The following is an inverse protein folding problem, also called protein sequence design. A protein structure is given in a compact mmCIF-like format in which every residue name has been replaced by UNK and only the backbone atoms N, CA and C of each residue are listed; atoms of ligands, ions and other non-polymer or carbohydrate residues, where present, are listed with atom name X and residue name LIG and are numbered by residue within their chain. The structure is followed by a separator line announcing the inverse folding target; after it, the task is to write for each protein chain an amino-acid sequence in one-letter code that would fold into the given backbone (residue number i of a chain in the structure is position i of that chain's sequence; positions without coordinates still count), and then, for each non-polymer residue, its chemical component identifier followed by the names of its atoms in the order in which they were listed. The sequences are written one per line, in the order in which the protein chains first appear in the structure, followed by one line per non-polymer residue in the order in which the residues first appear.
data_IF_038240560679
#
_entry.id   IF_038240560679
#
_cell.length_a   1.000
_cell.length_b   1.000
_cell.length_c   1.000
_cell.angle_alpha   90.00
_cell.angle_beta   90.00
_cell.angle_gamma   90.00
#
_symmetry.space_group_name_H-M   'P 1'
#
loop_
_entity.id
_entity.type
_entity.pdbx_description
1 polymer ?
#
# COMPACT_ATOMS: atom_id res chain seq x y z
N UNK A 1 -23.74 18.32 -14.78
CA UNK A 1 -24.46 16.95 -13.97
C UNK A 1 -22.67 16.75 -13.62
N UNK A 2 -22.84 16.91 -12.47
CA UNK A 2 -21.75 16.52 -11.32
C UNK A 2 -21.12 15.39 -11.77
N UNK A 3 -19.77 14.87 -12.06
CA UNK A 3 -19.21 13.91 -12.03
C UNK A 3 -19.64 12.94 -10.78
N UNK A 4 -20.04 11.31 -10.98
CA UNK A 4 -20.57 10.38 -10.02
C UNK A 4 -19.42 9.54 -9.29
N UNK A 5 -18.37 10.19 -10.15
CA UNK A 5 -16.85 9.31 -10.34
C UNK A 5 -16.12 10.07 -8.84
N UNK A 6 -15.54 8.72 -8.08
CA UNK A 6 -14.35 9.55 -6.91
C UNK A 6 -12.69 9.32 -7.21
N UNK A 7 -12.37 10.84 -7.25
CA UNK A 7 -10.97 10.65 -7.77
C UNK A 7 -9.83 10.62 -6.34
N UNK A 8 -9.21 9.21 -7.07
CA UNK A 8 -8.35 8.96 -6.11
C UNK A 8 -7.09 9.72 -6.30
N UNK A 9 -6.48 10.57 -5.59
CA UNK A 9 -5.05 11.05 -5.85
C UNK A 9 -3.53 10.08 -5.27
N UNK A 10 -3.09 9.48 -6.44
CA UNK A 10 -2.17 8.63 -6.07
C UNK A 10 -0.48 9.08 -7.12
N UNK A 11 0.88 8.32 -6.50
CA UNK A 11 1.82 8.68 -7.13
C UNK A 11 2.02 7.84 -8.64
N UNK A 12 2.44 8.76 -9.48
CA UNK A 12 3.20 8.28 -10.82
C UNK A 12 4.40 7.23 -10.66
N UNK A 13 4.12 6.12 -11.27
CA UNK A 13 5.86 5.90 -11.49
C UNK A 13 6.70 6.21 -12.85
N UNK A 14 7.73 5.82 -13.32
CA UNK A 14 7.93 5.90 -14.42
C UNK A 14 7.07 5.00 -15.54
N UNK A 15 6.98 5.38 -17.06
CA UNK A 15 6.08 4.83 -18.12
C UNK A 15 6.80 3.19 -18.35
N UNK A 16 6.07 2.14 -18.32
CA UNK A 16 4.15 2.82 -18.43
C UNK A 16 3.97 2.54 -16.72
N UNK A 17 2.72 4.27 -16.91
CA UNK A 17 2.71 4.48 -15.51
C UNK A 17 1.53 3.56 -14.74
N UNK A 18 1.73 2.93 -13.49
CA UNK A 18 0.56 2.28 -12.82
C UNK A 18 0.96 2.34 -11.01
N UNK A 19 0.01 2.34 -10.79
CA UNK A 19 -0.04 1.83 -9.57
C UNK A 19 1.02 1.21 -8.50
N UNK A 20 2.00 1.63 -7.36
CA UNK A 20 3.36 1.06 -6.70
C UNK A 20 3.23 1.04 -5.39
N UNK A 21 3.03 2.12 -4.96
CA UNK A 21 2.67 2.28 -3.29
C UNK A 21 1.77 1.48 -2.97
N UNK A 22 2.39 1.10 -1.75
CA UNK A 22 1.64 0.64 -0.58
C UNK A 22 0.19 1.11 -0.41
N UNK A 23 0.23 2.44 0.53
CA UNK A 23 -0.79 2.84 0.72
C UNK A 23 -2.02 3.08 0.28
N UNK A 24 -1.78 3.76 -1.15
CA UNK A 24 -2.23 4.05 -2.08
C UNK A 24 -3.46 2.44 -3.06
N UNK A 25 -2.57 1.82 -3.13
CA UNK A 25 -3.09 -0.26 -3.25
C UNK A 25 -4.14 -0.19 -2.56
N UNK A 26 -3.90 0.27 -0.92
CA UNK A 26 -5.66 -0.13 0.14
C UNK A 26 -6.90 -0.08 -0.49
N UNK A 27 -7.03 1.53 -0.97
CA UNK A 27 -7.78 2.29 -1.55
C UNK A 27 -8.29 1.84 -2.69
N UNK A 28 -7.39 1.34 -3.80
CA UNK A 28 -7.98 0.77 -4.87
C UNK A 28 -8.23 0.04 -4.76
N UNK A 29 -7.86 -1.26 -3.79
CA UNK A 29 -8.64 -2.30 -3.65
C UNK A 29 -9.90 -2.42 -3.40
N UNK A 30 -9.92 -1.25 -2.38
CA UNK A 30 -11.07 -1.17 -1.65
C UNK A 30 -12.28 -0.40 -2.60
N UNK A 31 -12.05 0.54 -3.62
CA UNK A 31 -12.91 0.43 -4.49
C UNK A 31 -13.28 -0.29 -5.65
N UNK A 32 -12.22 -1.13 -5.70
CA UNK A 32 -12.61 -1.83 -7.00
C UNK A 32 -13.24 -3.16 -5.97
N UNK A 33 -13.09 -3.55 -5.38
CA UNK A 33 -13.76 -4.83 -4.27
C UNK A 33 -15.38 -4.26 -4.48
N UNK A 34 -15.26 -2.99 -3.92
CA UNK A 34 -16.91 -2.37 -3.67
C UNK A 34 -17.56 -2.08 -5.41
N UNK A 35 -16.67 -2.50 -6.24
CA UNK A 35 -17.18 -1.88 -7.58
C UNK A 35 -17.54 -0.78 -7.71
N UNK A 36 -16.81 0.78 -7.52
CA UNK A 36 -16.80 1.88 -6.98
C UNK A 36 -16.24 2.40 -8.39
N UNK A 37 -17.12 3.43 -9.38
CA UNK A 37 -16.10 3.93 -10.40
C UNK A 37 -15.40 5.36 -9.57
N UNK A 38 -14.12 4.94 -9.91
CA UNK A 38 -13.18 5.95 -9.75
C UNK A 38 -11.89 6.11 -11.12
N UNK A 39 -11.31 7.41 -10.61
CA UNK A 39 -10.45 8.09 -11.64
C UNK A 39 -8.86 7.91 -11.12
N UNK A 40 -7.75 8.06 -11.64
CA UNK A 40 -6.50 8.78 -10.40
C UNK A 40 -6.39 9.88 -11.14
N UNK A 41 -5.98 11.07 -10.10
CA UNK A 41 -5.05 11.90 -10.14
C UNK A 41 -3.52 11.30 -9.90
N UNK A 42 -2.78 11.73 -10.69
CA UNK A 42 -1.55 11.48 -10.43
C UNK A 42 -0.82 12.26 -9.68
N UNK A 43 0.15 12.54 -8.69
CA UNK A 43 0.47 13.52 -8.24
C UNK A 43 2.11 13.42 -8.11
N UNK A 44 3.17 13.66 -8.59
CA UNK A 44 4.24 13.45 -8.40
C UNK A 44 4.65 14.09 -6.74
N UNK A 45 5.65 13.75 -6.10
CA UNK A 45 5.97 14.24 -4.73
C UNK A 45 5.58 15.52 -4.46
N UNK A 46 6.35 16.48 -5.20
CA UNK A 46 6.40 17.83 -4.92
C UNK A 46 5.07 18.70 -4.75
N UNK A 47 4.10 17.81 -5.82
CA UNK A 47 3.03 18.47 -6.28
C UNK A 47 1.69 17.96 -5.31
N UNK A 48 1.90 16.88 -4.43
CA UNK A 48 0.80 16.37 -3.13
C UNK A 48 0.45 17.34 -2.66
N UNK A 49 1.74 18.07 -1.74
CA UNK A 49 1.20 19.35 -0.65
C UNK A 49 0.29 20.45 -1.47
N UNK A 50 1.29 21.49 -2.52
CA UNK A 50 0.18 22.49 -2.95
C UNK A 50 -1.32 21.74 -3.30
N UNK A 51 -1.12 20.42 -3.70
CA UNK A 51 -2.44 20.07 -4.43
C UNK A 51 -3.97 19.89 -3.45
N UNK A 52 -3.46 19.51 -2.04
CA UNK A 52 -4.21 18.83 -0.99
C UNK A 52 -4.50 20.01 -0.01
N UNK A 53 -3.71 20.94 0.58
CA UNK A 53 -3.47 22.19 1.23
C UNK A 53 -4.47 22.59 1.16
N UNK A 54 -5.33 23.15 0.08
CA UNK A 54 -6.55 23.86 0.02
C UNK A 54 -7.83 23.16 0.47
N UNK A 55 -7.78 21.90 0.83
CA UNK A 55 -9.20 21.44 1.15
C UNK A 55 -8.87 20.44 2.04
N UNK A 56 -7.66 20.16 3.03
CA UNK A 56 -7.69 20.00 4.46
C UNK A 56 -6.36 19.99 5.18
N UNK A 57 -6.48 20.09 6.05
CA UNK A 57 -5.83 20.20 7.05
C UNK A 57 -4.53 19.07 7.38
N UNK A 58 -3.11 20.17 8.00
CA UNK A 58 -2.23 18.81 7.60
C UNK A 58 -2.41 17.47 8.59
N UNK A 59 -1.82 16.44 8.30
CA UNK A 59 -1.81 15.34 9.02
C UNK A 59 -1.65 15.72 10.48
N UNK A 60 -1.74 14.81 11.45
CA UNK A 60 -1.48 14.78 13.00
C UNK A 60 0.08 14.03 13.29
N UNK A 61 0.21 13.60 12.04
CA UNK A 61 1.58 12.69 12.52
C UNK A 61 1.45 12.07 11.02
N UNK A 62 3.46 12.00 10.73
CA UNK A 62 4.36 11.66 9.60
C UNK A 62 3.98 13.05 8.62
N UNK A 63 4.06 12.64 7.25
CA UNK A 63 3.50 13.59 6.85
C UNK A 63 2.38 14.76 6.58
N UNK A 64 2.59 15.30 6.64
CA UNK A 64 1.60 16.81 6.55
C UNK A 64 0.52 16.73 5.36
N UNK A 65 1.00 16.55 4.74
CA UNK A 65 0.06 15.99 2.88
C UNK A 65 0.45 14.84 2.56
N UNK A 66 -0.70 13.99 2.52
CA UNK A 66 0.01 12.40 1.83
C UNK A 66 -0.71 12.07 0.70
N UNK A 67 -0.40 10.91 0.33
CA UNK A 67 -1.21 10.00 -0.62
C UNK A 67 -1.47 8.33 0.16
N UNK A 68 -2.62 8.01 -0.19
CA UNK A 68 -3.78 8.18 -0.37
C UNK A 68 -4.95 9.29 -0.29
N UNK A 69 -5.34 10.13 -1.30
CA UNK A 69 -5.92 11.02 -0.55
C UNK A 69 -7.48 10.90 -1.54
N UNK A 70 -8.72 10.92 -1.64
CA UNK A 70 -9.87 10.63 -2.51
C UNK A 70 -10.79 12.21 -2.30
N UNK A 71 -11.15 12.43 -3.27
CA UNK A 71 -12.27 13.58 -3.33
C UNK A 71 -13.68 12.66 -3.83
N UNK A 72 -14.90 13.03 -2.83
CA UNK A 72 -15.68 12.00 -3.31
C UNK A 72 -16.79 13.11 -4.47
N UNK A 73 -17.73 12.54 -4.82
CA UNK A 73 -18.53 12.96 -5.97
C UNK A 73 -19.25 14.51 -5.28
N UNK A 74 -19.08 14.80 -4.64
CA UNK A 74 -20.36 15.89 -3.57
C UNK A 74 -19.22 16.68 -3.21
N UNK A 75 -17.46 16.78 -3.37
CA UNK A 75 -16.36 17.90 -3.23
C UNK A 75 -15.46 17.47 -1.58
N UNK A 76 -15.86 16.57 -1.02
CA UNK A 76 -15.73 15.92 0.02
C UNK A 76 -14.45 15.51 -0.12
N UNK A 77 -13.44 16.14 0.72
CA UNK A 77 -11.77 15.59 0.71
C UNK A 77 -11.44 14.80 1.74
N UNK A 78 -10.90 13.38 1.47
CA UNK A 78 -10.32 12.91 2.59
C UNK A 78 -8.95 12.29 2.76
N UNK A 79 -8.03 12.52 3.49
CA UNK A 79 -7.09 12.01 3.48
C UNK A 79 -6.79 10.91 4.44
N UNK A 80 -5.23 9.82 4.45
CA UNK A 80 -4.96 8.76 4.88
C UNK A 80 -5.64 7.62 4.86
N UNK A 81 -5.32 6.43 4.27
CA UNK A 81 -6.18 5.01 4.15
C UNK A 81 -6.96 4.45 5.06
N UNK A 82 -6.77 4.77 6.35
CA UNK A 82 -7.60 4.00 7.25
C UNK A 82 -9.08 5.19 7.35
N UNK A 83 -8.88 6.26 7.38
CA UNK A 83 -9.47 7.53 7.55
C UNK A 83 -10.90 7.07 5.56
N UNK A 84 -9.98 6.80 4.74
CA UNK A 84 -11.16 6.59 3.92
C UNK A 84 -11.22 5.43 3.97
N UNK A 85 -10.89 4.62 4.34
CA UNK A 85 -11.59 3.00 4.44
C UNK A 85 -12.89 3.49 4.92
N UNK A 86 -12.83 4.04 6.18
CA UNK A 86 -14.16 4.46 7.21
C UNK A 86 -15.14 5.29 6.18
N UNK A 87 -15.22 6.45 5.92
CA UNK A 87 -15.72 7.05 4.89
C UNK A 87 -16.34 6.38 3.66
N UNK A 88 -15.66 4.79 3.66
CA UNK A 88 -16.41 4.62 2.12
C UNK A 88 -17.27 3.33 2.67
N UNK A 89 -16.72 2.83 4.09
CA UNK A 89 -17.17 1.61 4.26
C UNK A 89 -18.75 2.35 4.64
N UNK A 90 -18.77 3.83 5.52
CA UNK A 90 -20.03 4.28 5.99
C UNK A 90 -21.02 4.20 4.57
N UNK A 91 -20.56 5.11 3.54
CA UNK A 91 -21.06 5.23 2.31
C UNK A 91 -21.81 4.30 1.82
N UNK A 92 -20.90 3.08 1.62
CA UNK A 92 -20.90 2.14 0.75
C UNK A 92 -20.91 0.70 1.46
N UNK A 93 -21.92 0.25 2.74
CA UNK A 93 -21.64 -0.70 3.79
C UNK A 93 -21.58 -2.01 3.48
N UNK A 94 -22.03 -2.55 1.76
CA UNK A 94 -21.61 -3.80 1.13
C UNK A 94 -21.13 -3.64 0.11
N UNK A 95 -20.00 -5.03 -0.49
CA UNK A 95 -19.75 -5.60 0.60
C UNK A 95 -19.01 -4.86 1.71
N UNK A 96 -19.25 -5.97 2.61
CA UNK A 96 -18.31 -5.44 4.00
C UNK A 96 -16.71 -5.48 4.43
N UNK A 97 -15.84 -4.60 4.86
CA UNK A 97 -14.68 -5.43 4.94
C UNK A 97 -14.20 -5.13 5.92
N UNK A 98 -14.82 -4.95 6.91
CA UNK A 98 -14.59 -5.72 8.63
C UNK A 98 -13.87 -5.03 9.48
N UNK A 99 -13.71 -3.71 8.72
CA UNK A 99 -12.59 -2.64 9.32
C UNK A 99 -12.65 -2.54 11.02
N UNK A 100 -13.55 -3.06 12.02
CA UNK A 100 -13.04 -3.32 13.24
C UNK A 100 -12.88 -4.79 13.63
N UNK A 101 -12.78 -5.35 13.30
CA UNK A 101 -12.03 -6.62 13.15
C UNK A 101 -10.59 -6.69 13.94
N UNK A 102 -10.82 -7.51 14.84
CA UNK A 102 -9.20 -7.39 15.89
C UNK A 102 -7.96 -8.10 15.03
N UNK A 103 -8.56 -8.93 13.96
CA UNK A 103 -7.26 -9.55 12.96
C UNK A 103 -7.41 -8.36 12.09
N UNK A 104 -8.12 -7.68 11.09
CA UNK A 104 -7.88 -6.51 10.60
C UNK A 104 -6.79 -5.72 11.11
N UNK A 105 -7.18 -5.04 12.36
CA UNK A 105 -5.99 -4.62 13.10
C UNK A 105 -4.87 -4.57 13.26
N UNK A 106 -4.72 -6.21 13.52
CA UNK A 106 -3.46 -7.06 13.66
C UNK A 106 -2.52 -6.88 12.88
N UNK A 107 -3.46 -7.03 11.52
CA UNK A 107 -2.72 -7.37 10.22
C UNK A 107 -2.22 -5.91 9.60
N UNK A 108 -2.93 -5.00 9.90
CA UNK A 108 -2.61 -4.00 9.50
C UNK A 108 -1.39 -3.40 10.71
N UNK A 109 -0.57 -3.94 11.66
CA UNK A 109 0.21 -3.48 12.12
C UNK A 109 1.59 -4.72 12.07
N UNK A 110 1.32 -5.66 11.46
CA UNK A 110 1.97 -6.63 11.60
C UNK A 110 2.92 -6.40 9.52
N UNK A 111 1.90 -5.69 8.46
CA UNK A 111 2.35 -5.22 7.47
C UNK A 111 3.41 -4.58 7.80
N UNK A 112 3.06 -3.28 8.83
CA UNK A 112 4.37 -2.26 9.17
C UNK A 112 5.84 -2.81 9.74
N UNK A 113 5.28 -3.87 10.38
CA UNK A 113 6.31 -4.51 11.00
C UNK A 113 7.15 -5.30 9.95
N UNK A 114 6.73 -6.19 8.91
CA UNK A 114 6.88 -6.63 7.97
C UNK A 114 7.84 -5.84 6.73
N UNK A 115 7.52 -5.08 6.63
CA UNK A 115 7.57 -4.15 5.59
C UNK A 115 8.76 -3.40 5.78
N UNK A 116 8.61 -2.59 6.74
CA UNK A 116 9.55 -1.56 6.87
C UNK A 116 11.35 -1.53 7.09
N UNK A 117 11.11 -2.73 8.03
CA UNK A 117 12.68 -3.64 8.13
C UNK A 117 12.94 -3.03 6.75
N UNK A 118 12.44 -3.53 5.65
CA UNK A 118 12.80 -4.40 4.33
C UNK A 118 13.43 -2.56 3.71
N UNK A 119 12.52 -1.45 4.35
CA UNK A 119 13.31 -0.57 3.88
C UNK A 119 14.62 0.07 3.48
N UNK A 120 15.76 -0.50 3.82
CA UNK A 120 17.11 -0.17 3.21
C UNK A 120 17.34 -0.43 1.77
N UNK A 121 16.32 -1.98 1.53
CA UNK A 121 16.83 -2.88 0.19
C UNK A 121 15.95 -2.56 -0.49
N UNK A 122 14.41 -1.70 -0.16
CA UNK A 122 13.53 -0.86 -1.39
C UNK A 122 13.96 0.27 -1.90
N UNK A 123 14.68 1.11 -1.08
CA UNK A 123 14.00 2.57 -0.86
C UNK A 123 15.68 3.02 -2.13
N UNK A 124 16.47 2.58 -1.95
CA UNK A 124 17.54 2.90 -3.43
C UNK A 124 16.81 2.21 -4.33
N UNK A 125 16.48 0.78 -4.60
CA UNK A 125 15.89 0.62 -5.44
C UNK A 125 14.48 1.03 -6.39
N UNK A 126 13.71 1.75 -5.34
CA UNK A 126 12.53 2.93 -5.93
C UNK A 126 13.16 3.58 -6.14
N UNK A 127 14.21 4.34 -6.28
CA UNK A 127 14.31 5.64 -6.67
C UNK A 127 15.00 5.39 -8.08
N UNK A 128 16.00 4.26 -8.64
CA UNK A 128 16.04 3.93 -9.84
C UNK A 128 15.11 3.07 -10.60
N UNK A 129 14.20 2.68 -10.21
CA UNK A 129 12.99 1.68 -11.18
C UNK A 129 11.62 2.43 -11.32
N UNK A 130 11.51 3.36 -9.98
CA UNK A 130 9.83 3.53 -9.73
C UNK A 130 9.97 5.24 -9.84
N UNK A 131 10.70 6.07 -9.55
CA UNK A 131 10.53 7.45 -9.35
C UNK A 131 10.72 8.50 -10.92
N UNK A 132 9.76 8.58 -11.45
CA UNK A 132 9.82 9.40 -12.36
C UNK A 132 10.50 10.89 -11.86
N UNK A 133 11.69 11.12 -12.91
CA UNK A 133 11.95 12.84 -12.90
C UNK A 133 11.69 13.73 -12.19
N UNK A 134 10.36 14.29 -11.96
CA UNK A 134 9.65 15.36 -11.51
C UNK A 134 10.15 14.62 -9.60
N UNK A 135 9.46 13.57 -9.57
CA UNK A 135 9.93 13.06 -8.15
C UNK A 135 11.09 12.87 -7.41
N UNK A 136 11.89 12.31 -8.48
CA UNK A 136 13.55 11.60 -8.12
C UNK A 136 14.11 12.77 -6.86
N UNK A 137 14.60 14.15 -7.51
CA UNK A 137 15.33 14.58 -6.45
C UNK A 137 14.78 15.61 -5.39
N UNK A 138 13.35 15.17 -5.32
CA UNK A 138 12.80 16.06 -4.09
C UNK A 138 12.28 14.53 -3.37
N UNK A 139 12.13 13.58 -3.72
CA UNK A 139 12.00 12.05 -2.68
C UNK A 139 13.57 11.94 -2.68
N UNK A 140 14.57 11.77 -2.93
CA UNK A 140 16.21 11.47 -2.51
C UNK A 140 16.29 12.03 -2.06
N UNK A 141 16.27 13.81 -1.89
CA UNK A 141 16.71 14.64 -0.99
C UNK A 141 15.98 14.61 0.52
N UNK A 142 14.72 14.28 0.47
CA UNK A 142 14.29 14.04 1.59
C UNK A 142 14.50 12.66 2.55
N UNK A 143 14.89 11.91 1.50
CA UNK A 143 15.17 10.51 2.68
C UNK A 143 16.93 10.34 2.83
N UNK A 144 17.45 11.43 2.33
CA UNK A 144 19.15 11.43 2.77
C UNK A 144 18.98 12.06 4.07
N UNK A 145 18.10 13.27 3.92
CA UNK A 145 18.40 14.28 5.03
C UNK A 145 17.44 13.56 6.46
N UNK A 146 16.31 12.47 5.95
CA UNK A 146 15.83 11.82 6.89
C UNK A 146 16.49 10.68 7.29
N UNK A 147 17.90 9.87 6.91
CA UNK A 147 18.50 8.88 7.12
C UNK A 147 20.23 9.88 7.51
N UNK A 148 19.98 10.74 6.91
CA UNK A 148 21.44 11.41 7.04
C UNK A 148 22.67 10.65 6.22
N UNK A 149 22.19 9.93 5.36
CA UNK A 149 22.96 9.26 4.40
C UNK A 149 22.62 8.74 3.17
N UNK A 150 23.35 8.97 1.82
CA UNK A 150 22.66 8.62 0.59
C UNK A 150 22.10 7.41 0.48
N UNK A 151 21.33 6.84 0.12
CA UNK A 151 20.51 5.68 -0.09
C UNK A 151 21.00 4.18 -0.45
N UNK A 152 22.25 4.40 -1.10
CA UNK A 152 22.92 3.36 -1.72
C UNK A 152 24.03 2.84 -0.24
N UNK A 153 24.09 3.73 0.56
CA UNK A 153 25.05 3.70 1.49
C UNK A 153 24.18 3.09 2.77
N UNK A 154 22.93 3.52 2.76
CA UNK A 154 21.65 2.92 3.75
C UNK A 154 21.24 1.69 3.11
N UNK A 155 21.12 1.09 1.99
CA UNK A 155 20.88 -0.15 1.89
C UNK A 155 22.53 -1.06 1.79
N UNK A 156 23.84 -0.55 1.83
CA UNK A 156 25.07 -1.53 2.13
C UNK A 156 25.03 -1.38 3.96
N UNK A 157 24.68 -0.49 4.74
CA UNK A 157 24.91 -1.12 5.90
C UNK A 157 23.08 -1.61 7.03
N UNK A 158 22.39 -1.33 6.52
CA UNK A 158 21.15 -2.08 6.90
C UNK A 158 20.44 -2.65 6.13
N UNK A 159 20.41 -3.24 4.91
CA UNK A 159 19.92 -4.11 4.21
C UNK A 159 20.26 -5.55 4.46
N UNK A 160 20.85 -6.57 3.20
CA UNK A 160 21.05 -7.49 3.35
C UNK A 160 20.06 -8.70 4.29
N UNK A 161 20.60 -9.75 4.49
CA UNK A 161 19.87 -10.51 5.62
C UNK A 161 19.67 -9.64 7.22
N UNK A 162 20.31 -8.95 7.37
CA UNK A 162 19.90 -8.62 8.64
C UNK A 162 18.50 -7.36 8.35
N UNK A 163 18.27 -6.73 7.57
CA UNK A 163 16.81 -6.51 6.89
C UNK A 163 15.64 -7.06 7.08
N UNK A 164 16.27 -8.47 6.66
CA UNK A 164 15.13 -9.88 6.31
C UNK A 164 14.80 -10.67 7.56
N UNK A 165 16.20 -10.56 8.75
CA UNK A 165 15.89 -11.16 10.02
C UNK A 165 14.92 -10.44 10.74
N UNK A 166 14.92 -9.13 10.41
CA UNK A 166 14.14 -8.19 11.65
C UNK A 166 12.47 -7.82 10.86
N UNK A 167 12.48 -8.34 9.37
CA UNK A 167 11.01 -8.28 8.97
C UNK A 167 10.23 -9.78 9.14
N UNK A 168 11.35 -10.66 9.43
CA UNK A 168 10.96 -12.10 9.35
C UNK A 168 10.04 -12.54 9.74
N UNK A 169 10.08 -12.26 11.72
CA UNK A 169 9.09 -12.53 12.68
C UNK A 169 7.48 -11.99 12.47
N UNK A 170 7.83 -11.15 11.80
CA UNK A 170 6.20 -10.70 11.64
C UNK A 170 5.55 -10.96 10.09
N UNK A 171 6.37 -11.97 9.24
CA UNK A 171 6.27 -12.33 7.86
C UNK A 171 5.58 -13.81 8.39
N UNK A 172 6.17 -14.73 9.48
CA UNK A 172 5.45 -15.60 10.01
C UNK A 172 4.56 -15.66 10.80
N UNK A 173 4.30 -14.66 11.55
CA UNK A 173 2.80 -14.48 12.10
C UNK A 173 1.95 -14.07 11.72
N UNK A 174 2.19 -12.96 10.45
CA UNK A 174 1.19 -12.97 9.21
C UNK A 174 0.72 -14.15 8.52
N UNK A 175 1.44 -15.06 8.26
CA UNK A 175 1.18 -16.62 7.85
C UNK A 175 0.53 -17.57 8.45
N UNK A 176 0.69 -17.40 10.00
CA UNK A 176 0.31 -18.53 11.04
C UNK A 176 -1.51 -17.65 10.98
N UNK A 177 -1.54 -16.68 10.92
CA UNK A 177 -3.04 -16.32 10.61
C UNK A 177 -3.75 -16.47 9.78
N UNK A 178 -3.12 -16.27 8.61
CA UNK A 178 -3.97 -16.94 7.05
C UNK A 178 -4.03 -18.03 7.15
N UNK A 179 -3.04 -19.13 7.35
CA UNK A 179 -3.24 -20.44 7.49
C UNK A 179 -4.08 -21.08 8.81
N UNK A 180 -3.97 -20.38 9.86
CA UNK A 180 -5.07 -20.27 10.87
C UNK A 180 -6.74 -20.54 9.86
N UNK A 181 -6.88 -19.68 9.06
CA UNK A 181 -7.91 -19.88 8.37
C UNK A 181 -8.29 -20.37 7.29
N UNK A 182 -7.09 -21.09 6.60
CA UNK A 182 -7.26 -21.77 5.25
C UNK A 182 -8.02 -22.90 4.98
N UNK A 183 -8.85 -23.20 6.19
CA UNK A 183 -9.70 -24.78 5.88
C UNK A 183 -11.05 -23.82 5.83
N UNK A 184 -11.19 -22.44 6.22
CA UNK A 184 -12.49 -22.06 6.32
C UNK A 184 -12.34 -21.21 5.05
N UNK A 185 -11.44 -21.09 4.40
CA UNK A 185 -11.18 -19.40 2.80
C UNK A 185 -9.97 -19.39 2.81
N UNK A 186 -9.73 -18.63 1.62
CA UNK A 186 -8.13 -18.44 0.94
C UNK A 186 -7.85 -16.91 2.06
N UNK A 187 -8.69 -16.13 2.45
CA UNK A 187 -8.51 -14.78 3.57
C UNK A 187 -8.56 -15.20 4.53
N UNK A 188 -7.94 -13.58 4.86
CA UNK A 188 -7.54 -13.66 6.73
C UNK A 188 -8.73 -13.96 7.54
N UNK A 189 -9.89 -13.34 6.74
CA UNK A 189 -10.79 -14.08 7.74
C UNK A 189 -12.03 -15.04 7.10
N UNK A 190 -10.94 -16.05 6.30
CA UNK A 190 -11.10 -17.11 6.02
C UNK A 190 -12.13 -17.23 4.66
N UNK A 191 -13.37 -17.39 4.85
CA UNK A 191 -14.31 -16.98 3.39
C UNK A 191 -14.64 -15.53 2.81
N UNK A 192 -14.28 -14.74 3.90
CA UNK A 192 -14.87 -13.18 4.04
C UNK A 192 -13.69 -12.40 3.61
N UNK A 193 -14.25 -11.83 2.66
CA UNK A 193 -12.97 -10.47 2.14
C UNK A 193 -12.90 -9.41 2.94
N UNK A 194 -11.47 -8.89 3.37
CA UNK A 194 -11.69 -7.78 4.31
C UNK A 194 -10.49 -7.26 4.05
N UNK A 195 -10.29 -5.93 5.09
CA UNK A 195 -9.06 -5.12 4.52
C UNK A 195 -7.73 -5.51 4.92
N UNK A 196 -7.54 -6.42 5.87
CA UNK A 196 -6.23 -7.08 5.96
C UNK A 196 -5.88 -7.37 4.55
N UNK A 197 -6.89 -8.21 4.11
CA UNK A 197 -6.24 -8.42 2.85
C UNK A 197 -5.59 -7.80 1.76
N UNK A 198 -6.17 -6.45 1.54
CA UNK A 198 -6.33 -5.13 0.82
C UNK A 198 -4.26 -4.58 1.60
N UNK A 199 -4.29 -4.54 2.48
CA UNK A 199 -3.46 -4.07 3.50
C UNK A 199 -2.18 -5.06 3.34
N UNK A 200 -2.16 -6.32 3.25
CA UNK A 200 -1.19 -6.84 2.87
C UNK A 200 -1.13 -7.00 1.44
N UNK A 201 -2.07 -7.26 0.87
CA UNK A 201 -1.56 -7.27 -0.86
C UNK A 201 -1.34 -6.33 -1.72
N UNK A 202 -1.59 -4.74 -1.01
CA UNK A 202 -0.41 -3.66 -1.50
C UNK A 202 0.65 -3.70 -0.92
N UNK A 203 0.76 -4.21 0.24
CA UNK A 203 2.33 -4.29 0.34
C UNK A 203 3.40 -5.21 -0.35
N UNK A 204 2.60 -5.94 -0.61
CA UNK A 204 3.06 -7.68 -1.74
C UNK A 204 3.39 -6.56 -3.21
N UNK A 205 2.27 -6.29 -3.80
CA UNK A 205 2.50 -5.31 -4.65
C UNK A 205 3.62 -4.08 -4.51
N UNK A 206 3.76 -3.74 -3.54
CA UNK A 206 4.90 -2.73 -3.53
C UNK A 206 6.09 -3.40 -3.80
N UNK A 207 6.56 -4.10 -2.69
CA UNK A 207 7.78 -4.94 -3.10
C UNK A 207 7.92 -5.26 -4.55
N UNK A 208 6.56 -6.07 -5.33
CA UNK A 208 6.72 -6.51 -6.46
C UNK A 208 6.98 -5.10 -7.74
N UNK A 209 6.46 -4.76 -8.01
CA UNK A 209 6.81 -2.98 -8.48
C UNK A 209 8.21 -2.84 -8.31
N UNK A 210 8.70 -2.56 -6.94
CA UNK A 210 10.26 -2.19 -7.00
C UNK A 210 11.03 -3.19 -7.51
N UNK A 211 11.42 -4.80 -7.10
CA UNK A 211 12.20 -5.71 -7.63
C UNK A 211 11.39 -6.98 -7.77
N UNK A 212 11.52 -7.48 -9.02
CA UNK A 212 11.00 -9.09 -8.92
C UNK A 212 11.90 -10.18 -7.85
N UNK A 213 13.14 -10.02 -7.30
CA UNK A 213 13.91 -11.00 -6.73
C UNK A 213 13.30 -10.98 -5.17
N UNK A 214 13.13 -9.30 -5.36
CA UNK A 214 12.80 -9.39 -3.55
C UNK A 214 11.33 -9.84 -3.72
N UNK A 215 10.38 -9.54 -4.70
CA UNK A 215 9.62 -10.22 -4.30
C UNK A 215 9.14 -11.33 -3.46
N UNK A 216 10.17 -12.56 -4.72
CA UNK A 216 10.43 -13.86 -4.68
C UNK A 216 11.17 -14.24 -3.17
N UNK A 217 11.76 -13.43 -3.20
CA UNK A 217 12.54 -13.61 -1.50
C UNK A 217 11.28 -13.34 -0.61
N UNK A 218 10.26 -12.32 -0.58
CA UNK A 218 9.20 -11.75 0.18
C UNK A 218 8.60 -12.90 0.56
N UNK A 219 7.82 -14.02 -0.47
CA UNK A 219 7.04 -14.78 -0.68
C UNK A 219 8.06 -16.13 -0.48
N UNK A 220 9.35 -16.35 0.08
CA UNK A 220 10.22 -17.51 0.25
C UNK A 220 9.77 -17.56 1.88
N UNK A 221 10.41 -16.33 2.49
CA UNK A 221 10.36 -15.84 3.81
C UNK A 221 9.35 -15.63 4.19
N UNK A 222 7.85 -15.42 3.88
CA UNK A 222 6.53 -15.63 4.71
C UNK A 222 6.57 -17.46 5.40
N UNK A 223 7.47 -18.07 4.84
CA UNK A 223 7.24 -19.65 5.83
C UNK A 223 6.25 -20.39 4.81
N UNK A 224 5.18 -19.76 3.84
CA UNK A 224 4.22 -20.34 3.05
C UNK A 224 4.12 -20.06 2.00
N UNK A 225 4.51 -19.90 1.00
CA UNK A 225 4.76 -18.96 -0.32
C UNK A 225 2.52 -19.19 -0.96
N UNK A 226 2.63 -20.65 -0.88
CA UNK A 226 1.23 -21.43 -1.67
C UNK A 226 0.26 -21.05 -1.00
N UNK A 227 0.38 -20.39 0.33
CA UNK A 227 -0.90 -19.70 0.97
C UNK A 227 -1.05 -18.30 0.64
N UNK A 228 0.14 -17.45 0.38
CA UNK A 228 -0.08 -16.48 -0.18
C UNK A 228 -0.31 -16.16 -1.93
N UNK A 229 0.29 -16.95 -2.77
CA UNK A 229 0.24 -16.94 -4.02
C UNK A 229 -1.61 -17.72 -4.21
N UNK A 230 -1.98 -18.11 -3.40
CA UNK A 230 -3.65 -18.39 -3.15
C UNK A 230 -4.51 -17.01 -3.09
N UNK A 231 -4.02 -16.62 -1.35
CA UNK A 231 -4.55 -15.05 -1.67
C UNK A 231 -4.41 -14.01 -2.67
N UNK A 232 -3.33 -14.12 -3.52
CA UNK A 232 -3.37 -13.25 -4.45
C UNK A 232 -4.24 -13.75 -5.48
N UNK A 233 -4.11 -14.92 -6.20
CA UNK A 233 -5.18 -15.58 -7.09
C UNK A 233 -6.87 -15.16 -7.09
N UNK A 234 -7.05 -15.29 -5.87
CA UNK A 234 -8.17 -14.96 -5.50
C UNK A 234 -8.86 -13.77 -5.43
N UNK A 235 -7.79 -12.93 -5.05
CA UNK A 235 -8.25 -11.49 -5.05
C UNK A 235 -7.47 -10.73 -6.47
N UNK A 236 -7.00 -11.52 -7.21
CA UNK A 236 -6.79 -11.25 -8.83
C UNK A 236 -7.65 -10.26 -9.47
N UNK A 237 -9.31 -10.24 -9.42
CA UNK A 237 -9.72 -9.38 -10.34
C UNK A 237 -10.27 -7.69 -9.42
N UNK A 238 -9.59 -7.81 -8.86
CA UNK A 238 -9.36 -6.22 -7.92
C UNK A 238 -8.00 -5.67 -7.86
N UNK A 239 -6.93 -6.20 -8.89
CA UNK A 239 -5.71 -6.24 -8.94
C UNK A 239 -5.99 -5.28 -10.23
N UNK A 240 -6.86 -5.44 -11.30
CA UNK A 240 -6.70 -5.38 -12.16
C UNK A 240 -6.94 -3.61 -12.64
N UNK A 241 -7.59 -2.54 -12.03
CA UNK A 241 -7.54 -1.30 -12.02
C UNK A 241 -6.65 -0.72 -11.40
N UNK A 242 -5.16 -0.90 -12.17
CA UNK A 242 -3.84 -0.23 -11.35
C UNK A 242 -3.31 1.20 -12.14
N UNK A 243 -3.67 1.14 -13.43
CA UNK A 243 -3.57 2.80 -14.02
C UNK A 243 -4.99 3.58 -14.03
N UNK A 244 -6.14 3.24 -13.63
CA UNK A 244 -7.63 4.07 -13.61
C UNK A 244 -7.18 4.94 -13.21
#
# INVERSE_FOLDING_TARGET
MGSQEITLFDLPSKEPCASWSLNPWKTRFLLNYKGLEYKTEWLNYPEIAPRIRPHLPPNETGRAYSIPTIQFPDGTYVMESRKIAEAIEQRHPSPPVHLDDPTVQSIERLVLRSIRPLYPVLMYKISQVILTDKSYDYWVGQYTREYGMPLDEYERQFGGEKAWAAAQPAMSELTAILKGKQAEGPFFLGKEVSYADFVWLGAVIFVKRTDEILYQELLDRTGDRAAHERLFEECAPWMKRDDY
#
